data_IF_836293374314
#
_entry.id   IF_836293374314
#
_cell.length_a   1.000
_cell.length_b   1.000
_cell.length_c   1.000
_cell.angle_alpha   90.00
_cell.angle_beta   90.00
_cell.angle_gamma   90.00
#
_symmetry.space_group_name_H-M   'P 1'
#
loop_
_entity.id
_entity.type
_entity.pdbx_description
1 polymer ?
#
# COMPACT_ATOMS: atom_id res chain seq x y z
N UNK A 1 9.88 10.56 -7.19
CA UNK A 1 9.00 10.64 -6.76
C UNK A 1 8.45 12.46 -6.57
N UNK A 2 7.42 13.17 -6.28
CA UNK A 2 7.29 14.19 -5.68
C UNK A 2 6.98 14.03 -3.92
N UNK A 3 6.77 13.11 -3.54
CA UNK A 3 6.88 12.62 -2.27
C UNK A 3 8.72 12.88 -1.72
N UNK A 4 9.03 11.69 -2.34
CA UNK A 4 10.88 11.55 -2.11
C UNK A 4 11.46 13.14 -2.07
N UNK A 5 11.34 13.77 -3.30
CA UNK A 5 11.46 15.47 -3.36
C UNK A 5 11.20 16.06 -2.17
N UNK A 6 10.01 16.03 -1.58
CA UNK A 6 9.12 17.42 -1.20
C UNK A 6 9.23 16.80 0.36
N UNK A 7 9.44 15.57 1.04
CA UNK A 7 8.75 15.11 2.47
C UNK A 7 9.73 13.82 2.64
N UNK A 8 10.84 13.74 2.18
CA UNK A 8 11.76 12.60 2.14
C UNK A 8 11.52 11.30 2.63
N UNK A 9 10.17 10.74 1.53
CA UNK A 9 9.89 9.94 1.96
C UNK A 9 10.06 9.20 0.66
N UNK A 10 10.96 7.60 1.12
CA UNK A 10 11.62 7.49 -0.73
C UNK A 10 11.08 6.84 -1.36
N UNK A 11 11.25 7.16 -2.45
CA UNK A 11 10.50 6.41 -3.84
C UNK A 11 11.16 4.93 -4.10
N UNK A 12 10.34 3.62 -3.75
CA UNK A 12 10.25 2.61 -3.97
C UNK A 12 9.39 1.72 -5.37
N UNK A 13 9.74 0.82 -6.19
CA UNK A 13 9.08 0.73 -7.34
C UNK A 13 9.98 -0.16 -7.95
N UNK A 14 8.88 -0.93 -8.69
CA UNK A 14 9.39 -2.06 -10.17
C UNK A 14 8.80 -1.60 -11.23
N UNK A 15 9.28 -2.32 -12.42
CA UNK A 15 8.63 -2.17 -13.65
C UNK A 15 7.14 -2.63 -13.65
N UNK A 16 6.25 -2.13 -14.66
CA UNK A 16 5.24 -2.72 -14.83
C UNK A 16 5.06 -3.76 -15.72
N UNK A 17 4.18 -4.11 -16.43
CA UNK A 17 3.83 -5.13 -17.14
C UNK A 17 3.89 -4.38 -18.91
N UNK A 18 3.62 -3.51 -18.79
CA UNK A 18 3.91 -2.61 -20.55
C UNK A 18 4.91 -2.59 -20.23
N UNK A 19 6.24 -2.21 -19.50
CA UNK A 19 7.78 -2.40 -19.59
C UNK A 19 8.00 -4.00 -20.63
N UNK A 20 8.08 -5.09 -19.82
CA UNK A 20 7.98 -6.20 -20.37
C UNK A 20 7.14 -6.32 -21.96
N UNK A 21 6.14 -6.32 -21.79
CA UNK A 21 5.44 -5.98 -23.07
C UNK A 21 5.96 -4.97 -24.07
N UNK A 22 6.70 -4.04 -24.14
CA UNK A 22 7.38 -3.32 -25.20
C UNK A 22 8.77 -4.27 -25.75
N UNK A 23 9.12 -5.56 -25.21
CA UNK A 23 10.05 -6.28 -25.80
C UNK A 23 9.16 -7.65 -26.23
N UNK A 24 10.46 -8.11 -27.33
CA UNK A 24 9.44 -9.17 -28.05
C UNK A 24 9.33 -10.24 -27.08
N UNK A 25 10.40 -10.15 -26.19
CA UNK A 25 10.58 -11.46 -25.32
C UNK A 25 10.77 -10.75 -24.31
N UNK A 26 10.43 -11.78 -22.59
CA UNK A 26 10.49 -11.23 -21.22
C UNK A 26 11.88 -11.67 -21.07
N UNK A 27 12.76 -12.26 -21.42
CA UNK A 27 13.63 -12.55 -20.64
C UNK A 27 14.70 -11.02 -21.12
N UNK A 28 13.97 -10.43 -22.34
CA UNK A 28 14.94 -9.49 -22.53
C UNK A 28 14.62 -7.78 -21.95
N UNK A 29 13.43 -7.58 -21.88
CA UNK A 29 13.36 -7.03 -21.07
C UNK A 29 13.58 -7.08 -19.89
N UNK A 30 13.89 -8.09 -18.68
CA UNK A 30 14.16 -8.26 -17.71
C UNK A 30 15.99 -8.03 -17.50
N UNK A 31 16.60 -8.36 -18.84
CA UNK A 31 18.05 -8.08 -18.94
C UNK A 31 18.09 -6.63 -19.34
N UNK A 32 17.29 -6.04 -19.65
CA UNK A 32 17.50 -4.33 -19.76
C UNK A 32 16.91 -3.74 -18.56
N UNK A 33 16.47 -4.23 -17.77
CA UNK A 33 16.08 -3.56 -16.26
C UNK A 33 16.67 -4.08 -15.24
N UNK A 34 17.87 -4.86 -15.21
CA UNK A 34 18.81 -5.95 -14.23
C UNK A 34 20.23 -4.72 -14.83
N UNK A 35 20.51 -4.53 -16.28
CA UNK A 35 21.35 -3.61 -16.58
C UNK A 35 21.28 -2.84 -15.88
N UNK A 36 20.13 -2.17 -15.89
CA UNK A 36 19.79 -0.36 -15.58
C UNK A 36 19.60 -0.47 -13.69
N UNK A 37 19.98 -1.57 -13.06
CA UNK A 37 19.05 -1.12 -12.01
C UNK A 37 19.57 -2.54 -11.07
N UNK A 38 21.15 -2.84 -10.93
CA UNK A 38 21.24 -4.39 -10.73
C UNK A 38 21.50 -4.51 -9.47
N UNK A 39 21.68 -3.37 -8.35
CA UNK A 39 21.51 -2.94 -7.00
C UNK A 39 20.29 -3.02 -6.51
N UNK A 40 19.13 -2.62 -7.18
CA UNK A 40 17.79 -2.71 -6.81
C UNK A 40 16.93 -3.32 -7.06
N UNK A 41 17.78 -4.68 -8.45
CA UNK A 41 16.90 -5.52 -9.13
C UNK A 41 15.94 -6.16 -8.76
N UNK A 42 14.27 -5.95 -8.66
CA UNK A 42 13.20 -6.82 -8.43
C UNK A 42 12.33 -6.90 -10.06
N UNK A 43 12.74 -8.17 -10.45
CA UNK A 43 11.75 -8.43 -11.47
C UNK A 43 10.45 -9.07 -11.22
N UNK A 44 9.14 -8.38 -12.34
CA UNK A 44 8.21 -8.99 -12.54
C UNK A 44 7.58 -9.98 -13.54
N UNK A 45 7.45 -11.25 -12.53
CA UNK A 45 7.51 -12.69 -12.84
C UNK A 45 6.02 -12.95 -13.44
N UNK A 46 4.86 -12.59 -13.44
CA UNK A 46 3.41 -12.48 -13.47
C UNK A 46 2.78 -12.01 -14.97
N UNK A 47 3.57 -11.42 -15.70
CA UNK A 47 3.21 -10.89 -17.01
C UNK A 47 2.77 -11.76 -18.14
N UNK A 48 3.50 -13.27 -18.07
CA UNK A 48 2.73 -14.21 -18.81
C UNK A 48 2.72 -15.73 -17.79
N UNK A 49 3.64 -15.96 -17.48
CA UNK A 49 3.46 -17.76 -16.36
C UNK A 49 4.34 -17.35 -15.65
N UNK A 50 4.49 -17.24 -14.23
CA UNK A 50 5.00 -17.40 -12.72
C UNK A 50 5.88 -18.32 -13.28
N UNK A 51 5.78 -19.55 -13.19
CA UNK A 51 6.38 -20.99 -12.93
C UNK A 51 7.11 -21.12 -14.27
N UNK A 52 6.67 -21.60 -15.36
CA UNK A 52 6.75 -22.04 -16.58
C UNK A 52 7.99 -20.73 -17.34
N UNK A 53 7.56 -19.70 -17.25
CA UNK A 53 8.73 -18.58 -17.95
C UNK A 53 9.26 -17.63 -16.85
N UNK A 54 8.33 -17.05 -15.98
CA UNK A 54 8.44 -15.20 -15.03
C UNK A 54 9.87 -15.85 -14.87
N UNK A 55 9.70 -16.68 -13.58
CA UNK A 55 10.72 -17.17 -12.24
C UNK A 55 11.73 -17.93 -13.16
N UNK A 56 12.03 -18.91 -14.25
CA UNK A 56 12.99 -19.42 -14.55
C UNK A 56 13.96 -18.09 -15.41
N UNK A 57 13.05 -17.18 -16.52
CA UNK A 57 14.14 -16.35 -16.78
C UNK A 57 14.59 -15.09 -15.82
N UNK A 58 13.85 -14.69 -14.73
CA UNK A 58 14.36 -13.68 -13.50
C UNK A 58 15.55 -14.49 -12.83
N UNK A 59 15.75 -15.95 -12.89
CA UNK A 59 16.74 -16.52 -12.37
C UNK A 59 17.89 -16.33 -13.43
N UNK A 60 17.69 -16.76 -14.24
CA UNK A 60 18.60 -16.59 -15.79
C UNK A 60 19.14 -15.32 -15.86
N UNK A 61 18.47 -14.26 -15.50
CA UNK A 61 18.88 -13.01 -15.64
C UNK A 61 19.93 -12.42 -14.55
N UNK A 62 19.16 -13.23 -13.52
CA UNK A 62 20.77 -12.88 -11.90
C UNK A 62 21.35 -12.99 -12.01
N UNK A 63 21.57 -14.77 -12.65
CA UNK A 63 23.30 -15.36 -13.00
C UNK A 63 23.89 -14.35 -14.16
N UNK A 64 23.27 -14.29 -15.56
CA UNK A 64 23.65 -14.10 -16.48
C UNK A 64 24.50 -12.16 -15.88
N UNK A 65 23.92 -11.47 -15.37
CA UNK A 65 23.90 -10.09 -15.24
C UNK A 65 23.77 -9.42 -13.75
N UNK A 66 23.24 -10.04 -12.86
CA UNK A 66 23.23 -9.03 -11.64
C UNK A 66 24.15 -9.86 -10.90
N UNK A 67 24.56 -11.06 -10.81
CA UNK A 67 25.45 -11.55 -9.87
C UNK A 67 26.97 -10.88 -10.72
N UNK A 68 27.42 -11.29 -11.83
CA UNK A 68 28.51 -10.93 -12.34
C UNK A 68 28.88 -9.48 -11.90
N UNK A 69 28.36 -8.58 -11.90
CA UNK A 69 28.05 -7.08 -11.39
C UNK A 69 28.39 -7.14 -9.82
N UNK A 70 28.87 -7.91 -9.07
CA UNK A 70 28.68 -8.55 -7.69
C UNK A 70 27.70 -7.87 -7.13
N UNK A 71 26.44 -8.04 -7.25
CA UNK A 71 24.98 -6.93 -6.33
C UNK A 71 24.38 -9.15 -6.56
N UNK A 72 23.45 -8.63 -5.56
CA UNK A 72 22.33 -9.91 -4.94
C UNK A 72 21.20 -9.16 -6.01
N UNK A 73 20.25 -10.08 -6.52
CA UNK A 73 19.10 -9.81 -6.95
C UNK A 73 17.84 -9.18 -5.40
N UNK A 74 17.49 -8.22 -5.58
CA UNK A 74 16.32 -8.01 -4.24
C UNK A 74 15.06 -8.88 -4.18
N UNK A 75 15.04 -8.98 -5.79
CA UNK A 75 13.63 -9.72 -5.08
C UNK A 75 12.66 -9.87 -6.91
N UNK A 76 11.68 -10.73 -6.77
CA UNK A 76 10.74 -11.04 -7.60
C UNK A 76 9.41 -10.32 -7.50
N UNK A 77 8.74 -10.28 -8.16
CA UNK A 77 7.15 -9.33 -7.66
C UNK A 77 6.04 -10.59 -8.42
N UNK A 78 4.94 -10.67 -7.71
CA UNK A 78 3.87 -11.45 -8.30
C UNK A 78 2.32 -10.05 -7.92
N UNK A 79 1.70 -10.23 -8.77
CA UNK A 79 1.17 -8.88 -8.93
C UNK A 79 -0.62 -9.80 -9.10
N UNK A 80 -0.27 -11.06 -9.73
CA UNK A 80 -1.64 -11.86 -9.86
C UNK A 80 -1.61 -13.17 -10.00
N UNK A 81 -2.99 -13.67 -9.93
CA UNK A 81 -2.76 -15.53 -10.16
C UNK A 81 -3.13 -15.82 -8.43
N UNK A 82 -3.46 -17.12 -7.88
CA UNK A 82 -2.68 -17.40 -7.03
C UNK A 82 -1.46 -16.77 -5.84
N UNK A 83 -1.67 -16.21 -5.40
CA UNK A 83 -0.31 -15.80 -4.89
C UNK A 83 -0.01 -16.37 -3.85
N UNK A 84 -0.72 -17.40 -2.81
CA UNK A 84 -0.17 -18.22 -1.98
C UNK A 84 0.33 -19.00 -2.49
N UNK A 85 -0.01 -20.11 -3.38
CA UNK A 85 0.24 -21.10 -3.98
C UNK A 85 1.42 -20.78 -4.64
N UNK A 86 1.34 -19.14 -5.27
CA UNK A 86 3.01 -18.95 -6.54
C UNK A 86 4.01 -18.76 -5.58
N UNK A 87 3.87 -17.92 -4.42
CA UNK A 87 5.00 -17.57 -3.76
C UNK A 87 5.74 -18.97 -3.13
N UNK A 88 4.86 -19.85 -2.55
CA UNK A 88 5.19 -21.36 -2.22
C UNK A 88 6.03 -21.78 -3.17
N UNK A 89 5.74 -21.75 -4.42
CA UNK A 89 6.72 -22.37 -5.24
C UNK A 89 7.70 -22.08 -6.08
N UNK A 90 7.64 -20.46 -6.24
CA UNK A 90 8.23 -19.20 -6.34
C UNK A 90 9.51 -19.52 -5.07
N UNK A 91 9.34 -19.29 -4.05
CA UNK A 91 10.32 -19.48 -2.70
C UNK A 91 11.34 -21.06 -3.06
N UNK A 92 10.49 -21.78 -3.11
CA UNK A 92 11.44 -23.57 -3.30
C UNK A 92 12.43 -23.40 -4.73
N UNK A 93 12.13 -22.44 -5.85
CA UNK A 93 12.91 -22.58 -7.20
C UNK A 93 14.03 -21.60 -7.08
N UNK A 94 13.58 -20.23 -5.97
CA UNK A 94 14.79 -19.68 -5.66
C UNK A 94 15.87 -19.89 -4.83
N UNK A 95 15.53 -20.52 -3.54
CA UNK A 95 16.14 -21.52 -2.85
C UNK A 95 17.53 -22.56 -3.67
N UNK A 96 16.36 -23.34 -4.32
CA UNK A 96 17.43 -24.54 -4.94
C UNK A 96 18.10 -23.64 -6.38
N UNK A 97 17.85 -22.62 -6.93
CA UNK A 97 18.56 -21.86 -7.46
C UNK A 97 20.02 -21.23 -6.33
N UNK A 98 19.93 -21.14 -5.15
CA UNK A 98 20.75 -20.45 -4.27
C UNK A 98 20.12 -19.10 -4.29
N UNK A 99 19.49 -18.60 -3.98
CA UNK A 99 18.78 -17.19 -4.50
C UNK A 99 17.44 -17.30 -2.85
N UNK A 100 18.16 -17.67 -1.98
CA UNK A 100 17.32 -17.78 -0.32
C UNK A 100 16.97 -16.27 -0.03
N UNK A 101 18.09 -15.49 -0.51
CA UNK A 101 18.21 -13.90 0.35
C UNK A 101 17.07 -13.10 -0.83
N UNK A 102 16.83 -13.96 -2.04
CA UNK A 102 15.84 -12.75 -2.85
C UNK A 102 14.39 -12.71 -2.21
N UNK A 103 14.06 -11.65 -1.98
CA UNK A 103 12.69 -11.34 -1.96
C UNK A 103 11.68 -11.43 -2.71
N UNK A 104 9.92 -12.29 -2.08
CA UNK A 104 8.83 -12.24 -3.15
C UNK A 104 8.31 -11.26 -2.40
N UNK A 105 7.62 -10.18 -3.18
CA UNK A 105 7.17 -9.17 -3.10
C UNK A 105 5.65 -9.64 -4.17
N UNK A 106 4.72 -9.05 -2.65
CA UNK A 106 3.16 -9.54 -3.61
C UNK A 106 2.67 -8.29 -3.51
N UNK A 107 1.68 -7.80 -4.73
CA UNK A 107 1.25 -7.07 -5.25
C UNK A 107 -0.43 -7.47 -5.90
N UNK A 108 -1.04 -6.24 -6.52
CA UNK A 108 -1.87 -6.34 -7.11
C UNK A 108 -3.58 -6.35 -6.42
N UNK A 109 -4.11 -5.07 -6.04
CA UNK A 109 -5.47 -5.09 -5.44
C UNK A 109 -5.53 -5.21 -3.85
N UNK A 110 -4.59 -5.55 -3.11
CA UNK A 110 -4.15 -5.82 -2.07
C UNK A 110 -4.63 -5.02 -0.87
N UNK A 111 -5.26 -5.47 0.62
CA UNK A 111 -5.74 -4.52 1.33
C UNK A 111 -5.42 -5.49 2.65
N UNK A 112 -6.08 -5.50 4.11
CA UNK A 112 -5.61 -5.97 5.30
C UNK A 112 -6.00 -7.43 5.31
N UNK A 113 -6.99 -7.68 4.72
CA UNK A 113 -7.65 -8.90 4.66
C UNK A 113 -7.48 -9.89 4.08
N UNK A 114 -6.63 -9.43 2.83
CA UNK A 114 -6.06 -10.62 1.44
C UNK A 114 -5.13 -10.31 2.11
N UNK A 115 -4.09 -9.49 2.42
CA UNK A 115 -3.04 -9.64 3.13
C UNK A 115 -3.03 -10.93 4.24
N UNK A 116 -4.08 -10.28 4.94
CA UNK A 116 -4.44 -11.48 6.45
C UNK A 116 -4.63 -13.39 6.00
N UNK A 117 -5.64 -12.99 4.93
CA UNK A 117 -5.73 -14.54 4.28
C UNK A 117 -4.76 -15.26 3.54
N UNK A 118 -3.90 -14.55 3.12
CA UNK A 118 -2.25 -15.01 2.54
C UNK A 118 -1.68 -15.16 3.34
N UNK A 119 -1.60 -14.85 4.34
CA UNK A 119 -0.86 -15.14 5.66
C UNK A 119 -0.76 -16.62 6.29
N UNK A 120 -2.41 -16.98 6.46
CA UNK A 120 -3.01 -17.78 7.18
C UNK A 120 -3.06 -19.25 5.95
N UNK A 121 -3.30 -18.62 4.82
CA UNK A 121 -2.25 -19.66 3.83
C UNK A 121 -1.15 -20.39 3.36
N UNK A 122 -0.12 -19.50 4.46
CA UNK A 122 1.38 -20.23 4.79
C UNK A 122 1.95 -19.36 3.41
N UNK A 123 1.19 -18.03 3.22
CA UNK A 123 2.29 -17.82 1.68
C UNK A 123 3.48 -17.15 2.17
N UNK A 124 4.66 -17.58 1.43
CA UNK A 124 5.85 -16.72 1.23
C UNK A 124 6.35 -15.64 0.71
N UNK A 125 5.87 -14.64 1.24
CA UNK A 125 5.89 -13.04 1.02
C UNK A 125 6.45 -12.54 1.95
N UNK A 126 7.68 -11.62 1.18
CA UNK A 126 8.31 -10.98 2.25
C UNK A 126 8.15 -9.26 2.60
N UNK A 127 7.55 -8.80 1.34
CA UNK A 127 7.17 -7.23 1.10
C UNK A 127 5.61 -7.75 0.33
N UNK A 128 5.08 -6.70 0.52
CA UNK A 128 3.29 -6.38 0.18
C UNK A 128 3.26 -4.61 -0.55
N UNK A 129 3.40 -4.36 -1.78
CA UNK A 129 2.55 -3.25 -2.53
C UNK A 129 0.88 -3.03 -2.17
N UNK A 130 0.86 -1.98 -1.53
CA UNK A 130 -0.38 -1.81 -1.07
C UNK A 130 -0.40 -0.65 -1.71
N UNK A 131 -1.62 -0.24 -2.38
CA UNK A 131 -2.41 1.11 -3.20
C UNK A 131 -3.15 1.64 -3.01
N UNK A 132 -3.94 1.15 -4.29
CA UNK A 132 -5.40 1.79 -4.95
C UNK A 132 -6.22 1.59 -3.01
N UNK A 133 -6.31 0.45 -2.97
CA UNK A 133 -7.26 0.30 -1.32
C UNK A 133 -7.26 1.01 -0.67
N UNK A 134 -5.59 1.45 -0.44
CA UNK A 134 -5.40 2.25 0.94
C UNK A 134 -5.32 3.88 0.66
N UNK A 135 -5.27 4.34 -0.66
CA UNK A 135 -5.22 5.59 -0.75
C UNK A 135 -6.80 6.08 -1.15
N UNK A 136 -7.50 5.10 -1.71
CA UNK A 136 -9.26 5.44 -1.81
C UNK A 136 -10.19 5.15 -0.74
N UNK A 137 -9.30 4.16 0.48
CA UNK A 137 -9.45 4.39 1.72
C UNK A 137 -11.16 3.14 1.41
N UNK A 138 -11.06 2.26 0.81
CA UNK A 138 -11.80 1.66 -0.25
C UNK A 138 -13.19 1.04 0.54
N UNK A 139 -13.08 1.07 1.70
CA UNK A 139 -13.86 0.27 3.19
C UNK A 139 -14.62 1.24 3.58
N UNK A 140 -14.23 2.68 3.73
CA UNK A 140 -15.05 3.72 4.02
C UNK A 140 -14.69 5.20 3.35
N UNK A 141 -14.95 5.10 1.73
CA UNK A 141 -14.29 6.77 1.39
C UNK A 141 -14.52 7.61 1.42
N UNK A 142 -16.08 7.55 2.07
CA UNK A 142 -16.64 8.97 2.12
C UNK A 142 -16.22 9.54 3.95
N UNK A 143 -15.57 10.60 3.93
CA UNK A 143 -15.57 10.93 5.46
C UNK A 143 -17.30 11.56 5.58
N UNK A 144 -17.81 11.25 6.41
CA UNK A 144 -19.53 11.88 6.39
C UNK A 144 -19.41 12.89 7.00
N UNK A 145 -19.10 13.84 6.45
CA UNK A 145 -19.74 15.45 6.79
C UNK A 145 -21.17 16.05 7.26
N UNK A 146 -21.34 16.18 8.39
CA UNK A 146 -22.86 16.76 8.21
C UNK A 146 -22.59 18.49 8.73
N UNK A 147 -23.21 18.99 8.52
CA UNK A 147 -23.56 20.66 8.59
C UNK A 147 -24.94 21.13 9.07
N UNK A 148 -25.07 21.74 10.10
CA UNK A 148 -26.13 21.88 11.48
C UNK A 148 -26.48 23.25 11.61
N UNK A 149 -27.35 24.11 11.82
CA UNK A 149 -27.55 24.98 12.40
C UNK A 149 -28.39 25.25 13.62
N UNK A 150 -26.76 25.81 14.36
CA UNK A 150 -27.31 25.60 16.21
C UNK A 150 -27.14 26.86 16.54
N UNK A 151 -27.59 27.96 15.73
CA UNK A 151 -27.20 29.24 16.50
C UNK A 151 -27.67 30.27 15.62
N UNK A 152 -28.04 31.50 15.46
CA UNK A 152 -28.06 33.18 14.76
C UNK A 152 -27.68 33.28 15.15
N UNK A 153 -27.20 35.10 15.45
CA UNK A 153 -27.35 36.16 15.52
C UNK A 153 -28.06 37.14 15.36
N UNK A 154 -29.51 37.62 16.33
CA UNK A 154 -30.40 38.45 16.08
C UNK A 154 -30.00 39.71 16.45
N UNK A 155 -29.99 40.97 16.24
CA UNK A 155 -29.88 42.31 16.71
C UNK A 155 -28.55 42.64 18.03
N UNK A 156 -27.99 41.42 17.72
CA UNK A 156 -26.12 41.37 18.11
C UNK A 156 -25.92 40.16 19.55
N UNK A 157 -27.45 39.60 19.58
CA UNK A 157 -27.72 38.59 20.60
C UNK A 157 -27.94 37.26 19.47
N UNK A 158 -26.81 35.87 20.27
CA UNK A 158 -26.97 34.97 20.11
C UNK A 158 -27.82 34.11 20.47
N UNK A 159 -28.82 33.60 19.67
CA UNK A 159 -30.35 32.96 19.16
C UNK A 159 -30.12 31.32 19.01
N UNK A 160 -29.92 30.54 19.85
CA UNK A 160 -30.02 29.15 19.86
C UNK A 160 -31.11 28.52 18.78
N UNK A 161 -31.02 27.84 18.27
CA UNK A 161 -31.68 26.92 16.91
C UNK A 161 -31.39 25.46 17.09
N UNK A 162 -32.69 24.19 17.02
CA UNK A 162 -32.58 23.12 17.44
C UNK A 162 -33.28 22.35 16.43
N UNK A 163 -32.48 21.51 15.35
CA UNK A 163 -33.42 20.71 15.10
C UNK A 163 -33.64 19.54 15.41
N UNK A 164 -35.32 19.53 15.81
CA UNK A 164 -36.06 17.75 16.01
C UNK A 164 -35.89 17.09 15.14
N UNK A 165 -35.13 15.56 15.17
CA UNK A 165 -35.77 14.34 14.79
C UNK A 165 -36.51 13.49 15.33
N UNK A 166 -37.07 12.79 14.90
CA UNK A 166 -37.52 10.87 15.20
C UNK A 166 -35.97 10.06 16.06
N UNK A 167 -34.66 10.35 14.94
CA UNK A 167 -33.64 10.18 15.56
C UNK A 167 -32.84 10.74 16.57
N UNK A 168 -32.96 10.54 17.47
CA UNK A 168 -31.90 10.91 18.92
C UNK A 168 -30.38 11.62 18.33
N UNK A 169 -29.34 10.53 17.33
CA UNK A 169 -28.48 11.11 17.14
C UNK A 169 -28.12 12.32 16.20
N UNK A 170 -29.84 12.33 15.65
CA UNK A 170 -29.47 13.79 14.73
C UNK A 170 -29.96 14.90 14.94
N UNK A 171 -30.49 15.08 16.26
CA UNK A 171 -31.13 15.90 17.08
C UNK A 171 -29.47 17.37 17.46
N UNK A 172 -29.77 18.31 17.09
CA UNK A 172 -28.72 18.86 17.60
C UNK A 172 -28.43 20.07 18.79
N UNK A 173 -27.35 19.88 19.79
CA UNK A 173 -26.97 20.41 20.91
C UNK A 173 -27.13 22.19 20.65
N UNK A 174 -28.54 22.68 20.80
CA UNK A 174 -28.06 24.10 20.43
C UNK A 174 -27.27 25.47 21.21
N UNK A 175 -27.25 26.38 20.27
CA UNK A 175 -25.91 27.13 20.85
C UNK A 175 -24.71 27.17 20.37
N UNK A 176 -23.88 28.20 20.30
CA UNK A 176 -22.77 28.60 19.69
C UNK A 176 -21.91 27.64 20.80
N UNK A 177 -21.17 26.92 20.65
CA UNK A 177 -20.40 26.39 21.26
C UNK A 177 -18.95 26.30 20.86
N UNK A 178 -17.95 26.08 21.67
CA UNK A 178 -16.51 26.15 21.44
C UNK A 178 -16.11 24.62 21.53
N UNK A 179 -15.12 23.75 20.97
CA UNK A 179 -14.48 22.58 21.28
C UNK A 179 -13.38 22.60 21.31
N UNK A 180 -12.89 21.87 23.28
CA UNK A 180 -11.69 21.85 23.24
C UNK A 180 -10.76 20.66 23.18
N UNK A 181 -9.76 20.11 23.25
CA UNK A 181 -9.19 19.17 23.47
C UNK A 181 -8.04 19.43 24.59
N UNK A 182 -7.74 18.54 25.67
CA UNK A 182 -7.46 18.65 26.81
C UNK A 182 -6.14 17.80 25.73
N UNK A 183 -4.83 18.01 26.49
CA UNK A 183 -3.75 16.68 26.57
C UNK A 183 -2.99 17.31 28.01
N UNK A 184 -2.67 15.82 28.20
CA UNK A 184 -1.61 15.44 29.42
C UNK A 184 -0.34 16.37 29.01
N UNK A 185 0.26 17.59 29.92
CA UNK A 185 1.26 18.26 29.78
C UNK A 185 2.67 16.97 29.88
N UNK A 186 2.42 15.95 30.58
CA UNK A 186 3.73 14.88 30.50
C UNK A 186 4.62 14.44 29.42
N UNK A 187 3.21 13.77 28.75
CA UNK A 187 2.77 12.50 27.77
C UNK A 187 2.42 13.41 26.66
N UNK A 188 1.92 14.43 26.00
CA UNK A 188 1.25 15.27 25.15
C UNK A 188 0.39 14.47 24.31
N UNK A 189 -0.21 13.33 25.11
CA UNK A 189 -1.54 12.82 24.51
C UNK A 189 -2.72 13.54 25.21
N UNK A 190 -3.91 13.21 24.37
CA UNK A 190 -5.14 13.34 24.55
C UNK A 190 -5.52 12.74 25.56
N UNK A 191 -6.62 13.27 26.51
CA UNK A 191 -7.08 12.61 27.29
C UNK A 191 -8.36 13.03 27.50
N UNK A 192 -8.98 14.03 26.81
CA UNK A 192 -10.32 14.67 26.70
C UNK A 192 -10.79 15.61 26.32
N UNK A 193 -12.13 15.48 25.23
CA UNK A 193 -12.33 16.56 24.50
C UNK A 193 -13.41 16.86 25.53
N UNK A 194 -13.79 18.62 25.38
CA UNK A 194 -14.77 19.35 26.33
C UNK A 194 -15.28 20.56 25.30
N UNK A 195 -16.50 20.58 25.95
CA UNK A 195 -17.44 21.46 24.66
C UNK A 195 -17.74 22.30 25.72
N UNK A 196 -17.70 24.20 25.15
CA UNK A 196 -17.99 25.37 26.48
C UNK A 196 -19.04 25.55 25.35
N UNK A 197 -20.23 26.10 25.98
CA UNK A 197 -21.11 27.77 25.75
C UNK A 197 -20.09 28.77 25.10
#
# INVERSE_FOLDING_TARGET
>A
TLSDKKMGIPAVGTMAHSWIQLFSDEKDAFRAYAELYPDQCVLLIDTYDVLSSGIVNAIEIFNEVVVPKGFRPKGVRIDSGDIAYLSKCVRNILDEAGFDDCQIVASGGLDEYIIQDLLVQGAKIDSFGVGERMVTAKSDPVFGGVYKLVAVEEEGKIVPRIKISENIEKITTPGYKMPWRLYDRKTGKAIADVITL
#
